data_IF_473551840572
#
_entry.id   IF_473551840572
#
_cell.length_a   1.000
_cell.length_b   1.000
_cell.length_c   1.000
_cell.angle_alpha   90.00
_cell.angle_beta   90.00
_cell.angle_gamma   90.00
#
_symmetry.space_group_name_H-M   'P 1'
#
loop_
_entity.id
_entity.type
_entity.pdbx_description
1 polymer ?
#
# COMPACT_ATOMS: atom_id res chain seq x y z
N UNK A 1 4.23 9.97 14.29
CA UNK A 1 5.09 9.27 14.70
C UNK A 1 4.39 8.84 15.99
N UNK A 2 4.35 9.39 16.57
CA UNK A 2 3.53 9.12 18.25
C UNK A 2 2.36 8.56 18.30
N UNK A 3 1.16 8.74 17.50
CA UNK A 3 0.12 7.97 17.49
C UNK A 3 0.27 6.43 17.30
N UNK A 4 1.39 6.25 16.55
CA UNK A 4 1.98 5.03 16.25
C UNK A 4 2.32 4.06 17.68
N UNK A 5 3.04 4.54 17.88
CA UNK A 5 3.90 4.14 19.18
C UNK A 5 2.86 3.81 20.35
N UNK A 6 1.81 5.00 20.57
CA UNK A 6 1.13 4.29 21.37
C UNK A 6 -0.23 3.58 21.42
N UNK A 7 -0.75 3.08 19.82
CA UNK A 7 -1.29 1.82 19.14
C UNK A 7 -0.55 0.79 19.46
N UNK A 8 0.52 0.58 19.54
CA UNK A 8 1.71 -0.20 19.27
C UNK A 8 1.62 -0.59 21.02
N UNK A 9 1.62 0.27 21.58
CA UNK A 9 2.27 -0.14 23.45
C UNK A 9 0.63 -0.46 23.61
N UNK A 10 -0.42 0.30 23.35
CA UNK A 10 -1.43 -0.21 23.88
C UNK A 10 -2.16 -1.70 23.54
N UNK A 11 -2.00 -1.94 22.28
CA UNK A 11 -1.95 -3.51 21.31
C UNK A 11 -1.21 -4.06 22.63
N UNK A 12 -0.01 -3.72 22.42
CA UNK A 12 0.66 -4.86 23.88
C UNK A 12 0.59 -5.57 24.79
N UNK A 13 -0.30 -4.21 25.59
CA UNK A 13 -0.57 -4.13 26.89
C UNK A 13 -2.15 -4.84 26.86
N UNK A 14 -2.86 -4.49 26.09
CA UNK A 14 -4.24 -5.51 26.25
C UNK A 14 -3.66 -6.99 25.20
N UNK A 15 -2.54 -7.97 25.42
CA UNK A 15 -2.16 -8.83 24.75
C UNK A 15 -2.79 -8.91 23.04
N UNK A 16 -2.61 -7.89 22.40
CA UNK A 16 -3.33 -7.73 20.89
C UNK A 16 -2.00 -7.49 20.03
N UNK A 17 -1.79 -7.91 18.87
CA UNK A 17 -1.07 -7.60 17.77
C UNK A 17 -1.53 -6.24 17.64
N UNK A 18 -0.55 -5.24 17.11
CA UNK A 18 -0.77 -4.31 16.31
C UNK A 18 -0.33 -4.35 14.58
N UNK A 19 -1.66 -3.98 14.36
CA UNK A 19 -1.49 -3.98 12.56
C UNK A 19 -1.43 -2.55 11.79
N UNK A 20 -1.15 -2.17 10.32
CA UNK A 20 -1.13 -1.20 10.01
C UNK A 20 -0.75 -2.03 8.54
N UNK A 21 -0.86 -1.03 7.73
CA UNK A 21 -0.31 -1.07 6.26
C UNK A 21 0.71 0.23 6.38
N UNK A 22 2.10 -0.94 5.40
CA UNK A 22 2.97 0.12 5.38
C UNK A 22 3.76 -0.14 3.57
N UNK A 23 5.10 -0.15 4.12
CA UNK A 23 5.68 -0.47 2.14
C UNK A 23 6.88 -1.09 2.37
N UNK A 24 8.02 -1.66 1.78
CA UNK A 24 9.31 -2.19 1.79
C UNK A 24 10.12 -1.09 2.56
N UNK A 25 10.06 0.25 2.09
CA UNK A 25 10.49 1.26 2.46
C UNK A 25 10.75 1.86 3.61
N UNK A 26 9.50 1.73 4.68
CA UNK A 26 8.84 1.71 6.03
C UNK A 26 8.97 0.89 6.58
N UNK A 27 8.94 -0.13 6.15
CA UNK A 27 8.55 -2.01 7.03
C UNK A 27 9.69 -2.01 8.22
N UNK A 28 10.99 -1.38 8.01
CA UNK A 28 12.12 -1.46 9.57
C UNK A 28 11.48 -0.44 10.30
N UNK A 29 10.57 0.38 9.80
CA UNK A 29 10.93 1.90 11.29
C UNK A 29 8.97 0.81 12.01
N UNK A 30 8.17 0.84 10.73
CA UNK A 30 7.13 0.00 11.66
C UNK A 30 7.48 -1.16 12.34
N UNK A 31 7.79 -1.63 12.53
CA UNK A 31 8.59 -3.00 12.84
C UNK A 31 9.26 -2.75 14.39
N UNK A 32 10.23 -1.28 13.93
CA UNK A 32 10.74 -0.94 15.28
C UNK A 32 10.12 -0.40 16.55
N UNK A 33 8.67 0.30 15.71
CA UNK A 33 7.81 0.83 16.76
C UNK A 33 6.77 -0.29 17.61
N UNK A 34 7.02 -1.33 17.09
CA UNK A 34 6.35 -2.39 17.88
C UNK A 34 4.92 -3.19 16.64
N UNK A 35 4.82 -2.97 15.30
CA UNK A 35 3.99 -3.89 15.02
C UNK A 35 4.54 -4.83 14.24
N UNK A 36 3.16 -5.56 14.42
CA UNK A 36 3.50 -7.20 14.14
C UNK A 36 3.04 -7.53 12.68
N UNK A 37 1.76 -7.17 12.68
CA UNK A 37 1.08 -7.19 11.12
C UNK A 37 0.97 -5.94 10.26
N UNK A 38 2.15 -6.22 9.13
CA UNK A 38 2.45 -5.27 8.71
C UNK A 38 1.62 -5.51 6.90
N UNK A 39 0.72 -5.13 6.11
CA UNK A 39 0.26 -5.00 4.63
C UNK A 39 1.41 -4.29 4.03
N UNK A 40 2.69 -4.77 3.81
CA UNK A 40 3.64 -3.93 2.25
C UNK A 40 2.99 -3.75 0.79
N UNK A 41 2.34 -4.10 0.83
CA UNK A 41 1.45 -3.76 -0.29
C UNK A 41 0.28 -4.07 -0.79
N UNK A 42 -0.21 -4.00 -1.76
CA UNK A 42 -1.59 -4.45 -2.78
C UNK A 42 -1.38 -4.83 -4.21
N UNK A 43 -1.98 -5.63 -4.45
CA UNK A 43 -2.05 -6.13 -6.00
C UNK A 43 -2.62 -5.00 -7.19
N UNK A 44 -3.35 -4.48 -7.02
CA UNK A 44 -3.79 -2.93 -7.30
C UNK A 44 -3.11 -2.40 -7.91
N UNK A 45 -1.54 -2.10 -6.53
CA UNK A 45 -1.24 -1.05 -7.17
C UNK A 45 0.11 -1.68 -7.83
N UNK A 46 0.88 -2.69 -7.28
CA UNK A 46 1.32 -3.79 -8.02
C UNK A 46 1.40 -3.76 -9.86
N UNK A 47 0.06 -4.26 -9.95
CA UNK A 47 -0.23 -4.39 -11.37
C UNK A 47 -0.67 -2.80 -12.06
N UNK A 48 -1.07 -2.07 -11.22
CA UNK A 48 -0.92 -0.73 -11.64
C UNK A 48 0.66 -0.12 -12.12
N UNK A 49 1.59 -0.05 -11.66
CA UNK A 49 2.99 -0.02 -11.69
C UNK A 49 3.67 -0.74 -12.72
N UNK A 50 3.47 -1.80 -12.94
CA UNK A 50 3.92 -2.92 -13.50
C UNK A 50 3.50 -2.79 -15.29
N UNK A 51 2.15 -2.61 -15.55
CA UNK A 51 1.42 -1.98 -16.51
C UNK A 51 1.74 -0.84 -17.32
N UNK A 52 1.62 0.47 -16.28
CA UNK A 52 2.11 1.79 -16.31
C UNK A 52 3.60 1.93 -16.69
N UNK A 53 4.15 0.82 -16.50
CA UNK A 53 5.65 0.99 -16.80
C UNK A 53 6.26 0.70 -18.26
N UNK A 54 5.39 -0.81 -18.77
CA UNK A 54 5.21 -1.53 -19.46
C UNK A 54 4.82 -0.48 -20.89
N UNK A 55 3.92 0.50 -20.62
CA UNK A 55 2.85 1.17 -21.31
C UNK A 55 4.00 2.50 -21.90
N UNK A 56 4.57 2.74 -20.65
CA UNK A 56 5.19 4.13 -21.08
C UNK A 56 6.79 3.62 -21.97
N UNK A 57 6.98 2.36 -21.65
CA UNK A 57 8.23 2.06 -22.45
C UNK A 57 7.86 1.05 -23.88
N UNK A 58 6.91 0.73 -24.55
CA UNK A 58 6.37 0.75 -25.27
C UNK A 58 6.03 1.33 -26.26
N UNK A 59 5.52 2.83 -26.06
CA UNK A 59 5.34 3.94 -26.54
C UNK A 59 3.61 3.73 -27.41
N UNK A 60 3.30 3.14 -26.19
CA UNK A 60 1.95 3.09 -26.59
C UNK A 60 1.08 4.40 -26.51
N UNK A 61 1.06 4.90 -27.27
CA UNK A 61 0.80 6.31 -26.91
C UNK A 61 -0.95 6.06 -26.50
N UNK A 62 -1.40 7.22 -25.67
CA UNK A 62 -2.91 7.16 -25.44
C UNK A 62 -3.79 7.23 -26.78
N UNK A 63 -4.22 6.20 -27.32
CA UNK A 63 -5.34 5.85 -28.63
C UNK A 63 -6.07 5.01 -28.17
N UNK A 64 -6.72 4.26 -27.59
CA UNK A 64 -8.18 3.88 -26.17
C UNK A 64 -8.19 4.61 -25.80
N UNK A 65 -9.87 5.14 -25.85
CA UNK A 65 -10.79 6.05 -25.43
C UNK A 65 -10.55 5.97 -24.21
N UNK A 66 -10.58 7.13 -23.70
CA UNK A 66 -11.30 7.31 -21.95
C UNK A 66 -12.36 7.87 -21.60
N UNK A 67 -12.95 6.28 -22.12
CA UNK A 67 -14.80 6.25 -21.75
C UNK A 67 -14.38 4.97 -20.16
N UNK A 68 -14.58 5.93 -19.03
CA UNK A 68 -14.97 5.28 -18.02
C UNK A 68 -16.15 4.25 -17.98
N UNK A 69 -15.61 2.78 -17.72
CA UNK A 69 -16.60 1.82 -17.71
C UNK A 69 -18.25 2.48 -16.85
N UNK A 70 -17.85 3.68 -15.98
CA UNK A 70 -19.24 3.99 -15.25
C UNK A 70 -19.88 5.12 -16.22
N UNK A 71 -19.18 5.30 -17.40
CA UNK A 71 -20.24 6.72 -18.18
C UNK A 71 -20.80 5.48 -19.12
N UNK A 72 -20.93 4.39 -19.22
CA UNK A 72 -21.74 2.90 -20.24
C UNK A 72 -22.72 2.68 -19.37
N UNK A 73 -23.54 2.82 -18.26
CA UNK A 73 -24.72 2.01 -17.20
C UNK A 73 -25.58 3.12 -17.41
#
# INVERSE_FOLDING_TARGET
AETRKRIAELARKHHKFAGTVGSPENYRELQNTGYQFINIGADVVGLKNYFGELIRKTGASNTAGSGSYIEKQ
#
